data_IF_138283891692
#
_entry.id   IF_138283891692
#
_cell.length_a   1.000
_cell.length_b   1.000
_cell.length_c   1.000
_cell.angle_alpha   90.00
_cell.angle_beta   90.00
_cell.angle_gamma   90.00
#
_symmetry.space_group_name_H-M   'P 1'
#
loop_
_entity.id
_entity.type
_entity.pdbx_description
1 polymer ?
#
# COMPACT_ATOMS: atom_id res chain seq x y z
N UNK A 1 19.45 -50.12 18.46
CA UNK A 1 18.47 -50.52 19.31
C UNK A 1 18.43 -50.01 20.36
N UNK A 2 16.92 -49.14 20.32
CA UNK A 2 16.28 -48.01 20.90
C UNK A 2 16.22 -48.24 21.88
N UNK A 3 16.25 -47.23 23.24
CA UNK A 3 15.74 -47.07 24.04
C UNK A 3 14.72 -45.44 24.44
N UNK A 4 13.46 -45.20 23.86
CA UNK A 4 12.93 -44.41 24.23
C UNK A 4 12.01 -44.20 26.20
N UNK A 5 11.90 -43.55 27.10
CA UNK A 5 10.32 -43.18 27.63
C UNK A 5 11.01 -42.65 28.93
N UNK A 6 10.78 -42.07 29.91
CA UNK A 6 8.76 -41.32 29.76
C UNK A 6 9.12 -40.47 30.57
N UNK A 7 8.91 -38.96 30.27
CA UNK A 7 9.08 -38.10 31.42
C UNK A 7 7.50 -37.62 31.66
N UNK A 8 6.66 -38.20 32.66
CA UNK A 8 5.57 -37.39 33.14
C UNK A 8 5.17 -36.78 33.99
N UNK A 9 4.30 -35.72 33.22
CA UNK A 9 3.73 -34.17 33.69
C UNK A 9 3.06 -34.24 35.32
N UNK A 10 3.82 -33.47 35.96
CA UNK A 10 3.14 -32.92 37.49
C UNK A 10 2.15 -31.66 36.87
N UNK A 11 0.79 -32.38 36.63
CA UNK A 11 0.04 -31.43 37.12
C UNK A 11 -0.86 -31.03 38.58
N UNK A 12 -0.36 -29.63 38.79
CA UNK A 12 -0.69 -29.15 39.75
C UNK A 12 -2.01 -28.06 39.53
N UNK A 13 -3.09 -28.65 40.29
CA UNK A 13 -4.31 -28.07 40.01
C UNK A 13 -4.61 -26.66 40.92
N UNK A 14 -4.91 -25.71 40.61
CA UNK A 14 -5.63 -24.12 41.38
C UNK A 14 -6.11 -24.15 41.62
N UNK A 15 -6.96 -24.34 42.63
CA UNK A 15 -8.34 -24.19 43.34
C UNK A 15 -8.06 -22.72 43.14
N UNK A 16 -9.14 -21.45 42.61
CA UNK A 16 -8.91 -20.02 43.04
C UNK A 16 -9.88 -19.77 43.10
N UNK A 17 -10.57 -19.25 44.03
CA UNK A 17 -11.56 -18.47 44.34
C UNK A 17 -11.85 -17.75 45.67
N UNK A 18 -11.04 -16.39 45.89
CA UNK A 18 -11.56 -16.17 47.21
C UNK A 18 -10.01 -15.19 47.49
N UNK A 19 -10.18 -13.69 47.34
CA UNK A 19 -9.20 -12.90 47.37
C UNK A 19 -9.29 -11.57 46.34
N UNK A 20 -9.75 -10.05 46.88
CA UNK A 20 -9.56 -9.29 45.62
C UNK A 20 -7.75 -8.84 46.05
N UNK A 21 -7.02 -9.43 45.22
CA UNK A 21 -5.53 -8.47 45.07
C UNK A 21 -5.68 -7.10 44.38
N UNK A 22 -5.54 -6.33 45.15
CA UNK A 22 -4.97 -4.81 44.71
C UNK A 22 -3.71 -4.73 44.53
N UNK A 23 -3.40 -5.28 43.17
CA UNK A 23 -1.65 -4.55 42.91
C UNK A 23 -1.50 -3.32 42.92
N UNK A 24 -0.44 -2.75 43.80
CA UNK A 24 -0.04 -1.62 43.70
C UNK A 24 0.26 -1.03 42.22
N UNK A 25 -0.13 -0.05 41.97
CA UNK A 25 0.70 0.85 40.68
C UNK A 25 1.99 1.67 41.21
N UNK A 26 2.68 1.57 40.38
CA UNK A 26 4.26 1.70 40.91
C UNK A 26 3.80 3.50 40.98
N UNK A 27 4.35 3.87 42.07
CA UNK A 27 4.41 5.64 42.29
C UNK A 27 5.97 5.92 41.11
N UNK A 28 5.46 6.41 40.51
CA UNK A 28 6.57 7.39 40.24
C UNK A 28 6.78 8.90 40.96
N UNK A 29 8.22 8.38 41.58
CA UNK A 29 8.62 10.15 41.61
C UNK A 29 9.00 10.74 40.48
N UNK A 30 8.38 12.23 40.72
CA UNK A 30 8.36 12.84 39.55
C UNK A 30 10.29 14.15 40.64
N UNK A 31 10.88 13.40 39.69
CA UNK A 31 12.22 14.54 39.88
C UNK A 31 12.23 15.70 39.16
N UNK A 32 12.09 16.90 40.05
CA UNK A 32 11.89 18.14 39.01
C UNK A 32 13.12 18.62 38.75
N UNK A 33 13.51 18.50 37.55
CA UNK A 33 15.09 19.27 36.64
C UNK A 33 14.43 20.26 35.78
N UNK A 34 14.88 21.44 35.77
CA UNK A 34 14.42 22.35 35.11
C UNK A 34 15.69 22.12 33.86
N UNK A 35 15.14 21.87 32.84
CA UNK A 35 15.53 21.45 31.61
C UNK A 35 15.25 20.72 30.43
N UNK A 36 15.39 21.50 29.14
CA UNK A 36 14.23 21.05 27.80
C UNK A 36 14.63 19.52 28.03
N UNK A 37 13.20 18.57 28.24
CA UNK A 37 13.32 17.41 27.77
C UNK A 37 12.85 16.97 26.56
N UNK A 38 14.29 17.03 25.62
CA UNK A 38 13.65 16.36 23.86
C UNK A 38 13.33 14.65 24.18
N UNK A 39 12.09 14.62 23.54
CA UNK A 39 11.55 13.42 24.04
C UNK A 39 12.34 12.40 22.96
N UNK A 40 13.65 11.82 22.64
CA UNK A 40 14.15 10.82 22.00
C UNK A 40 13.43 9.62 21.86
N UNK A 41 12.69 9.44 21.29
CA UNK A 41 11.84 8.15 21.05
C UNK A 41 12.98 7.40 20.59
N UNK A 42 13.92 6.28 21.40
CA UNK A 42 14.83 5.64 21.02
C UNK A 42 13.98 4.29 20.60
N UNK A 43 14.10 3.74 19.44
CA UNK A 43 13.58 2.76 19.05
C UNK A 43 14.66 1.71 19.39
N UNK A 44 13.92 0.14 19.45
CA UNK A 44 14.79 -1.00 20.02
C UNK A 44 15.88 -0.75 19.15
N UNK A 45 17.24 -0.77 18.88
CA UNK A 45 18.16 -0.94 18.54
C UNK A 45 18.15 -1.64 17.48
N UNK A 46 17.23 -3.22 17.26
CA UNK A 46 17.16 -3.98 16.96
C UNK A 46 15.56 -4.19 15.81
N UNK A 47 15.26 -2.91 15.49
CA UNK A 47 14.04 -2.85 14.26
C UNK A 47 14.32 -2.51 13.58
N UNK A 48 13.67 -2.76 12.03
CA UNK A 48 13.79 -2.31 11.12
C UNK A 48 13.62 -0.75 10.56
N UNK A 49 14.77 0.38 10.20
CA UNK A 49 14.42 1.40 9.64
C UNK A 49 13.53 1.73 8.63
N UNK A 50 12.35 2.31 9.07
CA UNK A 50 11.52 2.73 7.63
C UNK A 50 11.26 4.10 7.86
N UNK A 51 11.72 4.78 6.36
CA UNK A 51 11.94 6.31 6.25
C UNK A 51 10.52 6.44 5.00
N UNK A 52 9.94 7.59 4.71
CA UNK A 52 9.19 7.67 3.91
C UNK A 52 9.56 9.03 3.20
N UNK A 53 9.79 8.78 1.47
CA UNK A 53 10.35 10.16 0.66
C UNK A 53 8.84 11.06 0.47
N UNK A 54 9.61 12.27 -0.21
CA UNK A 54 8.71 13.31 -0.35
C UNK A 54 7.19 13.19 -1.38
N UNK A 55 6.61 13.04 -0.61
CA UNK A 55 5.34 12.97 -1.46
C UNK A 55 4.90 13.36 -3.30
N UNK A 56 4.81 12.76 -4.05
CA UNK A 56 4.97 13.78 -5.65
C UNK A 56 3.13 13.50 -5.67
N UNK A 57 2.53 14.34 -6.42
CA UNK A 57 1.82 14.14 -6.86
C UNK A 57 1.42 15.41 -8.24
N UNK A 58 0.96 14.66 -9.47
CA UNK A 58 1.23 15.30 -10.64
C UNK A 58 -0.19 14.81 -11.03
N UNK A 59 -0.68 15.83 -12.23
CA UNK A 59 -1.65 15.55 -13.45
C UNK A 59 -1.18 15.67 -14.60
N UNK A 60 -1.99 15.26 -15.83
CA UNK A 60 -1.82 16.26 -17.22
C UNK A 60 -2.90 17.11 -17.45
N UNK A 61 -4.11 17.37 -16.67
CA UNK A 61 -5.04 18.42 -16.51
C UNK A 61 -5.22 19.32 -16.20
N UNK A 62 -5.27 19.81 -14.76
CA UNK A 62 -4.71 21.52 -14.34
C UNK A 62 -5.01 21.35 -12.93
N UNK A 63 -4.25 21.86 -12.50
CA UNK A 63 -3.94 22.10 -10.63
C UNK A 63 -4.70 22.17 -9.84
N UNK A 64 -6.14 22.29 -9.97
CA UNK A 64 -7.12 22.21 -9.02
C UNK A 64 -7.36 20.43 -8.77
N UNK A 65 -6.91 19.59 -9.59
CA UNK A 65 -7.22 18.29 -9.24
C UNK A 65 -5.65 17.18 -9.43
N UNK A 66 -4.68 18.53 -9.00
CA UNK A 66 -2.93 17.96 -9.05
C UNK A 66 -2.78 16.95 -7.53
N UNK A 67 -3.63 17.46 -6.19
CA UNK A 67 -3.53 16.78 -5.17
C UNK A 67 -5.12 15.66 -4.91
N UNK A 68 -5.70 15.28 -6.43
CA UNK A 68 -6.57 14.62 -5.82
C UNK A 68 -6.06 12.62 -5.92
N UNK A 69 -4.93 12.41 -5.46
CA UNK A 69 -4.54 11.66 -5.12
C UNK A 69 -3.70 11.83 -4.02
N UNK A 70 -3.63 11.25 -2.85
CA UNK A 70 -2.16 10.90 -2.13
C UNK A 70 -1.98 9.58 -1.59
N UNK A 71 -1.03 9.72 -1.04
CA UNK A 71 -0.11 8.19 -0.24
C UNK A 71 -0.01 8.79 1.14
N UNK A 72 0.00 7.50 1.54
CA UNK A 72 0.62 7.70 3.33
C UNK A 72 1.23 6.28 3.50
N UNK A 73 2.21 6.21 4.12
CA UNK A 73 2.25 4.77 4.67
C UNK A 73 3.21 4.59 5.96
N UNK A 74 3.11 3.26 6.60
CA UNK A 74 3.19 3.02 7.52
C UNK A 74 4.19 1.16 7.50
N UNK A 75 4.93 1.14 9.13
CA UNK A 75 5.63 -0.40 8.83
C UNK A 75 4.21 -1.12 8.75
N UNK A 76 3.72 -2.13 8.07
CA UNK A 76 2.83 -2.89 8.57
C UNK A 76 3.11 -3.69 9.79
N UNK A 77 1.97 -4.98 10.19
CA UNK A 77 2.12 -5.53 11.25
C UNK A 77 3.58 -6.88 11.29
N UNK A 78 4.23 -7.04 10.33
CA UNK A 78 5.86 -7.46 10.40
C UNK A 78 6.32 -6.53 9.54
N UNK A 79 7.61 -6.88 10.04
CA UNK A 79 8.89 -5.87 9.36
C UNK A 79 9.27 -5.55 8.15
N UNK A 80 8.46 -6.81 7.60
CA UNK A 80 9.09 -6.91 6.24
C UNK A 80 7.24 -6.06 5.22
N UNK A 81 6.52 -5.45 5.75
CA UNK A 81 4.85 -5.41 5.11
C UNK A 81 4.94 -4.04 5.63
N UNK A 82 4.55 -3.13 4.47
CA UNK A 82 4.64 -1.96 4.52
C UNK A 82 2.57 -1.69 4.46
N UNK A 83 2.20 -0.83 4.99
CA UNK A 83 0.76 -0.41 5.36
C UNK A 83 0.56 0.73 4.67
N UNK A 84 -0.20 1.08 3.78
CA UNK A 84 -0.50 2.64 3.25
C UNK A 84 -1.59 2.68 2.94
N UNK A 85 -2.01 4.05 2.65
CA UNK A 85 -3.22 4.22 2.40
C UNK A 85 -3.54 5.17 1.35
N UNK A 86 -3.94 4.71 0.33
CA UNK A 86 -4.55 6.00 -0.59
C UNK A 86 -5.74 6.64 -0.49
N UNK A 87 -5.49 7.74 -0.49
CA UNK A 87 -7.03 8.89 -0.92
C UNK A 87 -7.50 8.92 -2.60
N UNK A 88 -8.66 9.06 -2.56
CA UNK A 88 -8.85 9.42 -3.90
C UNK A 88 -9.89 10.73 -4.10
N UNK A 89 -9.86 11.99 -3.95
CA UNK A 89 -10.76 13.28 -3.98
C UNK A 89 -10.85 13.09 -5.59
N UNK A 90 -12.36 12.45 -5.51
CA UNK A 90 -13.34 12.84 -6.90
C UNK A 90 -14.31 13.70 -7.24
N UNK A 91 -14.37 15.09 -5.69
CA UNK A 91 -14.69 15.93 -5.96
C UNK A 91 -14.68 16.84 -7.56
N UNK A 92 -13.44 17.10 -7.95
CA UNK A 92 -13.74 17.88 -9.01
C UNK A 92 -13.52 17.17 -10.34
N UNK A 93 -13.83 15.65 -10.15
CA UNK A 93 -13.74 14.75 -11.22
C UNK A 93 -15.07 14.48 -11.79
N UNK A 94 -15.94 14.65 -11.71
CA UNK A 94 -17.35 14.47 -12.13
C UNK A 94 -17.73 13.05 -12.66
N UNK A 95 -16.93 12.33 -11.55
CA UNK A 95 -17.07 10.47 -11.37
C UNK A 95 -18.64 10.08 -11.16
N UNK A 96 -19.75 11.28 -10.59
CA UNK A 96 -20.94 10.95 -10.55
C UNK A 96 -21.83 10.52 -11.77
N UNK A 97 -21.36 11.31 -13.07
CA UNK A 97 -21.59 10.90 -14.06
C UNK A 97 -21.11 10.30 -15.06
N UNK A 98 -19.49 10.43 -15.33
CA UNK A 98 -18.56 10.19 -15.82
C UNK A 98 -17.92 8.72 -15.81
N UNK A 99 -17.67 7.92 -16.17
CA UNK A 99 -16.83 6.61 -15.62
C UNK A 99 -15.49 6.75 -15.30
N UNK A 100 -15.16 6.75 -14.03
CA UNK A 100 -13.53 6.91 -14.00
C UNK A 100 -12.88 5.54 -13.45
N UNK A 101 -12.04 5.84 -12.90
CA UNK A 101 -11.07 4.08 -12.75
C UNK A 101 -9.78 4.56 -11.82
N UNK A 102 -9.74 3.28 -10.80
CA UNK A 102 -8.34 4.16 -10.14
C UNK A 102 -7.80 2.66 -10.03
N UNK A 103 -6.05 2.87 -9.78
CA UNK A 103 -5.13 2.09 -10.12
C UNK A 103 -4.15 2.03 -8.88
N UNK A 104 -3.88 0.95 -8.74
CA UNK A 104 -2.82 0.70 -7.66
C UNK A 104 -1.63 -0.15 -8.23
N UNK A 105 -0.72 0.37 -8.01
CA UNK A 105 0.49 0.31 -8.67
C UNK A 105 1.60 -0.29 -7.64
N UNK A 106 2.17 -1.79 -7.84
CA UNK A 106 3.31 -2.15 -7.05
C UNK A 106 4.55 -2.45 -7.79
N UNK A 107 5.26 -2.00 -6.46
CA UNK A 107 6.92 -2.11 -6.94
C UNK A 107 6.66 -3.59 -6.80
N UNK A 108 7.96 -3.58 -8.11
CA UNK A 108 9.08 -5.17 -7.93
C UNK A 108 10.13 -5.44 -6.92
N UNK A 109 9.51 -6.44 -6.42
CA UNK A 109 9.98 -7.15 -5.40
C UNK A 109 9.14 -7.00 -4.43
N UNK A 110 8.08 -6.78 -4.39
CA UNK A 110 6.74 -6.49 -3.26
C UNK A 110 5.62 -6.94 -3.88
N UNK A 111 4.36 -7.95 -2.78
CA UNK A 111 3.36 -8.91 -3.08
C UNK A 111 2.53 -8.10 -2.47
N UNK A 112 1.07 -7.75 -3.33
CA UNK A 112 -0.02 -6.97 -2.22
C UNK A 112 -0.53 -8.50 -1.80
N UNK A 113 -1.07 -8.48 -0.11
CA UNK A 113 -2.01 -8.94 0.47
C UNK A 113 -2.89 -8.69 0.91
N UNK A 114 -3.45 -7.52 1.31
CA UNK A 114 -4.87 -7.08 1.71
C UNK A 114 -5.04 -5.46 0.44
N UNK A 115 -6.38 -5.56 0.33
CA UNK A 115 -6.82 -4.47 -0.43
C UNK A 115 -8.01 -3.85 0.12
N UNK A 116 -8.18 -3.43 1.18
CA UNK A 116 -9.18 -2.57 1.82
C UNK A 116 -9.76 -1.52 1.30
N UNK A 117 -11.15 -1.45 1.10
CA UNK A 117 -12.23 -0.47 1.13
C UNK A 117 -12.50 0.25 2.32
N UNK A 118 -12.06 0.89 2.85
CA UNK A 118 -12.06 1.67 4.16
C UNK A 118 -13.47 2.30 4.51
N UNK A 119 -14.53 2.26 3.39
CA UNK A 119 -15.92 2.80 3.58
C UNK A 119 -16.74 1.68 3.77
N UNK A 120 -16.69 0.18 3.28
CA UNK A 120 -17.18 -0.90 3.10
C UNK A 120 -16.70 -1.96 4.42
N UNK A 121 -15.24 -1.79 4.50
CA UNK A 121 -14.38 -2.66 5.14
C UNK A 121 -14.25 -3.96 4.13
N UNK A 122 -14.27 -3.83 3.37
CA UNK A 122 -14.23 -5.29 2.52
C UNK A 122 -13.15 -5.12 1.90
N UNK A 123 -12.39 -6.25 2.07
CA UNK A 123 -10.83 -6.93 1.70
C UNK A 123 -11.38 -7.23 -0.19
N UNK A 124 -10.83 -6.60 -1.07
CA UNK A 124 -10.95 -6.39 -2.77
C UNK A 124 -10.01 -7.86 -3.19
N UNK A 125 -9.11 -8.08 -2.42
CA UNK A 125 -8.01 -8.48 -3.58
C UNK A 125 -8.57 -10.49 -4.00
N UNK A 126 -9.52 -10.95 -3.41
CA UNK A 126 -10.05 -12.03 -3.77
C UNK A 126 -11.12 -11.32 -5.02
N UNK A 127 -11.28 -10.43 -5.22
CA UNK A 127 -12.03 -10.00 -6.50
C UNK A 127 -11.13 -10.21 -7.77
N UNK A 128 -9.47 -10.12 -7.73
CA UNK A 128 -8.84 -9.66 -8.67
C UNK A 128 -8.28 -10.71 -8.97
N UNK A 129 -8.48 -11.46 -10.41
CA UNK A 129 -7.63 -12.66 -10.76
C UNK A 129 -6.55 -12.70 -10.70
N UNK A 130 -6.00 -13.98 -10.13
CA UNK A 130 -4.70 -14.52 -10.49
C UNK A 130 -4.38 -14.48 -11.68
N UNK A 131 -4.49 -15.80 -12.62
CA UNK A 131 -4.44 -15.41 -13.62
C UNK A 131 -4.91 -14.46 -14.92
N UNK A 132 -4.12 -13.07 -14.93
CA UNK A 132 -3.76 -12.11 -15.93
C UNK A 132 -4.55 -12.51 -17.19
N UNK A 133 -5.10 -13.92 -17.52
CA UNK A 133 -5.73 -14.71 -19.01
C UNK A 133 -7.05 -14.99 -18.90
N UNK A 134 -7.44 -15.01 -17.73
CA UNK A 134 -8.49 -15.15 -17.28
C UNK A 134 -9.59 -14.32 -18.28
N UNK A 135 -10.65 -14.71 -18.15
CA UNK A 135 -12.23 -14.31 -18.78
C UNK A 135 -12.40 -13.00 -17.77
N UNK A 136 -12.58 -13.23 -16.85
CA UNK A 136 -12.60 -12.40 -15.48
C UNK A 136 -11.41 -11.01 -15.39
N UNK A 137 -10.66 -11.35 -16.14
CA UNK A 137 -9.68 -9.78 -16.47
C UNK A 137 -10.14 -9.20 -17.49
N UNK A 138 -11.82 -9.79 -18.39
CA UNK A 138 -11.44 -8.69 -19.57
C UNK A 138 -11.76 -7.48 -19.44
N UNK A 139 -12.09 -6.87 -20.82
CA UNK A 139 -12.80 -5.24 -20.54
C UNK A 139 -13.61 -4.96 -19.84
N UNK A 140 -14.27 -5.85 -19.52
CA UNK A 140 -15.91 -5.25 -18.78
C UNK A 140 -15.59 -5.66 -17.59
N UNK A 141 -14.49 -6.54 -17.26
CA UNK A 141 -14.42 -6.92 -15.35
C UNK A 141 -14.55 -5.49 -14.67
N UNK A 142 -14.49 -5.80 -13.59
CA UNK A 142 -14.53 -4.05 -12.49
C UNK A 142 -13.35 -4.12 -11.91
N UNK A 143 -12.93 -5.30 -11.36
CA UNK A 143 -11.68 -5.75 -10.55
C UNK A 143 -11.09 -5.87 -11.95
N UNK A 144 -9.48 -5.52 -12.43
CA UNK A 144 -8.21 -6.39 -13.22
C UNK A 144 -7.37 -6.17 -12.34
N UNK A 145 -6.54 -7.34 -12.85
CA UNK A 145 -4.75 -6.95 -12.32
C UNK A 145 -4.46 -7.87 -13.62
N UNK A 146 -2.85 -6.64 -13.85
CA UNK A 146 -2.31 -6.60 -14.37
C UNK A 146 -0.37 -6.83 -14.27
N UNK A 147 0.01 -7.95 -14.68
CA UNK A 147 1.60 -8.49 -14.25
C UNK A 147 2.79 -8.48 -15.17
N UNK A 148 3.68 -7.48 -14.87
CA UNK A 148 5.12 -7.51 -16.03
C UNK A 148 5.58 -9.18 -15.96
N UNK A 149 6.01 -9.39 -16.81
CA UNK A 149 6.55 -10.63 -17.70
C UNK A 149 5.80 -11.32 -17.92
N UNK A 150 4.42 -11.38 -17.87
CA UNK A 150 3.71 -12.19 -18.39
C UNK A 150 3.06 -11.87 -19.94
N UNK A 151 3.09 -13.02 -20.10
CA UNK A 151 2.70 -13.18 -21.89
C UNK A 151 1.16 -12.79 -21.84
N UNK A 152 0.38 -11.78 -22.65
CA UNK A 152 -0.88 -11.45 -22.50
C UNK A 152 -1.39 -11.13 -23.59
N UNK A 153 -3.04 -11.47 -24.07
CA UNK A 153 -3.36 -11.10 -25.20
C UNK A 153 -3.97 -9.91 -24.55
N UNK A 154 -3.86 -8.97 -26.23
CA UNK A 154 -4.80 -7.63 -26.34
C UNK A 154 -4.21 -6.50 -25.20
N UNK A 155 -5.28 -5.61 -24.78
CA UNK A 155 -5.03 -4.43 -23.85
C UNK A 155 -4.79 -4.89 -22.61
N UNK A 156 -4.34 -6.52 -21.83
CA UNK A 156 -3.76 -7.08 -20.70
C UNK A 156 -2.73 -6.78 -20.03
N UNK A 157 -2.02 -6.47 -21.31
CA UNK A 157 -0.17 -5.87 -20.93
C UNK A 157 0.21 -5.13 -20.22
N UNK A 158 0.68 -5.30 -19.60
CA UNK A 158 1.45 -4.20 -18.37
C UNK A 158 1.84 -3.04 -18.40
N UNK A 159 2.59 -2.76 -19.91
CA UNK A 159 3.19 -1.31 -20.33
C UNK A 159 2.01 -0.73 -21.30
N UNK A 160 0.59 -1.86 -21.48
CA UNK A 160 -0.27 -0.66 -22.24
C UNK A 160 -1.18 -0.51 -21.06
N UNK A 161 -1.48 -1.01 -20.00
CA UNK A 161 -1.77 -0.43 -19.11
C UNK A 161 -1.61 0.65 -18.11
N UNK A 162 0.31 0.28 -18.10
CA UNK A 162 0.55 1.53 -17.60
C UNK A 162 0.18 2.62 -18.40
N UNK A 163 0.60 2.78 -19.65
CA UNK A 163 0.22 3.81 -20.86
C UNK A 163 -0.50 4.35 -20.40
N UNK A 164 -1.68 3.78 -20.62
CA UNK A 164 -3.19 4.20 -20.25
C UNK A 164 -3.51 4.36 -18.81
N UNK A 165 -2.83 4.96 -17.70
CA UNK A 165 -2.49 5.12 -16.39
C UNK A 165 -1.38 6.52 -15.67
N UNK A 166 -0.36 5.76 -15.47
CA UNK A 166 0.76 6.41 -15.18
C UNK A 166 1.32 7.38 -15.55
N UNK A 167 1.56 6.85 -17.02
CA UNK A 167 2.55 6.90 -18.02
C UNK A 167 1.61 7.90 -18.86
N UNK A 168 0.20 8.13 -18.46
CA UNK A 168 -0.67 9.23 -19.19
C UNK A 168 -0.20 10.49 -18.40
N UNK A 169 0.19 10.79 -17.41
CA UNK A 169 -0.18 11.82 -16.31
C UNK A 169 1.65 12.88 -16.89
N UNK A 170 2.20 12.08 -17.13
CA UNK A 170 3.87 13.24 -17.84
C UNK A 170 4.89 12.57 -17.85
N UNK A 171 5.84 13.02 -17.63
CA UNK A 171 7.68 12.52 -17.38
C UNK A 171 8.46 12.58 -16.05
N UNK A 172 7.95 12.75 -15.14
CA UNK A 172 8.27 13.11 -13.78
C UNK A 172 8.71 12.06 -13.08
N UNK A 173 9.05 12.02 -11.97
CA UNK A 173 9.90 11.23 -10.95
C UNK A 173 9.20 9.95 -11.19
N UNK A 174 8.18 9.53 -11.60
CA UNK A 174 7.13 8.51 -11.67
C UNK A 174 7.33 7.36 -12.69
N UNK A 175 7.69 8.38 -13.84
CA UNK A 175 8.15 7.42 -15.05
C UNK A 175 9.46 7.25 -14.88
N UNK A 176 10.76 8.56 -14.31
CA UNK A 176 11.91 7.63 -13.86
C UNK A 176 11.69 6.11 -13.21
N UNK A 177 11.00 5.69 -12.51
CA UNK A 177 11.02 4.63 -11.61
C UNK A 177 10.50 3.82 -12.84
N UNK A 178 9.86 3.72 -13.32
CA UNK A 178 8.80 2.88 -14.63
C UNK A 178 10.39 2.87 -15.55
N UNK A 179 11.30 3.27 -16.04
CA UNK A 179 12.20 3.13 -16.49
C UNK A 179 13.73 2.34 -15.59
N UNK A 180 13.81 3.09 -14.93
CA UNK A 180 14.20 1.69 -13.98
C UNK A 180 13.95 0.44 -13.15
N UNK A 181 12.56 0.08 -14.44
CA UNK A 181 11.60 -1.25 -13.78
C UNK A 181 11.71 -1.57 -13.16
N UNK A 182 10.66 -0.29 -11.99
CA UNK A 182 10.94 -0.33 -10.49
C UNK A 182 9.28 -1.35 -10.19
N UNK A 183 8.51 -1.42 -10.88
CA UNK A 183 6.94 -2.32 -10.90
C UNK A 183 7.28 -3.42 -11.18
N UNK A 184 6.02 -4.44 -10.92
CA UNK A 184 6.09 -5.52 -11.45
C UNK A 184 4.36 -5.59 -11.58
N UNK A 185 3.41 -4.94 -10.96
CA UNK A 185 1.78 -5.27 -10.50
C UNK A 185 1.02 -4.04 -10.66
N UNK A 186 -0.35 -3.91 -11.67
CA UNK A 186 -1.25 -2.93 -11.48
C UNK A 186 -2.01 -3.86 -11.15
N UNK A 187 -3.23 -2.99 -10.11
CA UNK A 187 -4.36 -3.36 -9.66
C UNK A 187 -5.42 -2.38 -10.46
N UNK A 188 -6.34 -2.58 -10.62
CA UNK A 188 -7.29 -1.93 -11.30
C UNK A 188 -8.91 -1.72 -11.26
N UNK A 189 -9.50 -0.96 -10.39
CA UNK A 189 -10.92 -0.49 -10.11
C UNK A 189 -11.79 -0.06 -11.46
N UNK A 190 -12.47 -0.40 -12.35
CA UNK A 190 -13.70 0.09 -12.74
C UNK A 190 -14.41 1.03 -12.22
N UNK A 191 -14.51 1.91 -12.92
CA UNK A 191 -15.93 2.72 -12.48
C UNK A 191 -16.38 2.42 -10.58
N UNK A 192 -15.31 3.67 -9.81
CA UNK A 192 -15.47 3.30 -8.29
C UNK A 192 -16.90 4.07 -7.85
N UNK A 193 -17.31 3.33 -6.95
CA UNK A 193 -18.78 4.18 -7.04
C UNK A 193 -18.87 5.67 -5.87
N UNK A 194 -17.61 5.81 -5.66
CA UNK A 194 -17.30 7.16 -4.84
C UNK A 194 -17.66 8.21 -5.71
N UNK A 195 -18.80 9.04 -5.12
CA UNK A 195 -18.84 10.76 -5.84
C UNK A 195 -17.94 11.42 -4.51
N UNK A 196 -16.93 11.82 -4.51
CA UNK A 196 -16.08 12.20 -3.41
C UNK A 196 -14.74 11.79 -2.75
N UNK A 197 -14.75 11.67 -1.34
CA UNK A 197 -13.45 11.23 -0.56
C UNK A 197 -13.59 9.98 -0.87
N UNK A 198 -13.27 8.38 -1.32
CA UNK A 198 -12.45 7.39 -1.72
C UNK A 198 -10.95 6.70 -0.65
N UNK A 199 -11.39 6.23 0.10
CA UNK A 199 -9.75 5.56 0.87
C UNK A 199 -9.70 4.44 0.71
N UNK A 200 -8.49 3.88 0.38
CA UNK A 200 -8.09 2.41 0.28
C UNK A 200 -7.04 2.09 1.37
N UNK A 201 -6.98 1.16 1.78
CA UNK A 201 -5.82 0.75 2.71
C UNK A 201 -4.97 -1.17 2.12
N UNK A 202 -3.97 -0.86 1.56
CA UNK A 202 -2.98 -1.89 1.22
C UNK A 202 -2.03 -2.35 2.11
N UNK A 203 -2.29 -3.36 1.84
CA UNK A 203 -0.81 -4.00 2.72
C UNK A 203 0.29 -4.58 1.82
N UNK A 204 1.32 -4.32 1.31
CA UNK A 204 2.36 -4.89 0.51
C UNK A 204 3.98 -6.09 1.59
N UNK A 205 3.99 -6.68 0.98
CA UNK A 205 5.21 -7.55 1.77
C UNK A 205 6.33 -7.54 0.69
N UNK A 206 7.44 -7.73 1.46
CA UNK A 206 9.09 -7.57 0.77
C UNK A 206 9.42 -9.04 0.16
N UNK A 207 8.74 -9.48 -0.81
CA UNK A 207 9.12 -11.08 -1.11
C UNK A 207 10.36 -11.26 -2.03
N UNK A 208 10.91 -10.42 -2.16
CA UNK A 208 12.64 -10.38 -2.94
C UNK A 208 13.61 -9.88 -2.02
N UNK A 209 13.94 -10.80 -0.82
CA UNK A 209 15.65 -10.41 -0.13
C UNK A 209 16.37 -9.67 -1.14
N UNK A 210 16.78 -9.96 -2.29
CA UNK A 210 17.54 -8.83 -2.64
C UNK A 210 17.48 -7.39 -3.21
N UNK A 211 16.27 -7.12 -2.67
CA UNK A 211 15.77 -6.00 -2.82
C UNK A 211 15.35 -5.61 -1.43
N UNK A 212 15.79 -6.26 -0.44
CA UNK A 212 16.19 -5.73 1.02
C UNK A 212 16.80 -4.79 1.06
N UNK A 213 16.54 -3.49 2.22
CA UNK A 213 17.09 -2.38 2.52
C UNK A 213 17.33 -1.60 0.66
N UNK A 214 16.37 -1.52 0.38
CA UNK A 214 16.10 -0.57 -0.94
C UNK A 214 14.89 0.10 -0.69
N UNK A 215 14.69 0.90 -1.70
CA UNK A 215 13.38 2.26 -1.77
C UNK A 215 12.43 1.19 -2.74
N UNK A 216 11.49 1.45 -2.19
CA UNK A 216 10.18 1.07 -3.37
C UNK A 216 8.94 1.83 -3.10
N UNK A 217 8.83 2.10 -4.62
CA UNK A 217 8.29 3.00 -5.20
C UNK A 217 6.75 2.94 -5.42
N UNK A 218 6.12 3.49 -4.31
CA UNK A 218 4.19 3.00 -3.91
C UNK A 218 3.42 4.61 -5.13
N UNK A 219 2.74 3.61 -5.94
CA UNK A 219 2.22 4.82 -6.86
C UNK A 219 0.69 4.46 -7.08
N UNK A 220 -0.13 5.26 -7.08
CA UNK A 220 -2.01 5.49 -7.19
C UNK A 220 -2.47 6.31 -8.40
N UNK A 221 -2.90 5.89 -9.07
CA UNK A 221 -3.54 7.15 -10.34
C UNK A 221 -5.36 6.79 -9.85
N UNK A 222 -5.85 7.75 -10.44
CA UNK A 222 -7.38 8.56 -10.89
C UNK A 222 -7.74 8.74 -11.74
N UNK A 223 -8.72 8.28 -12.65
CA UNK A 223 -8.56 9.02 -13.90
C UNK A 223 -10.20 9.02 -14.29
N UNK A 224 -10.87 10.00 -15.18
CA UNK A 224 -11.82 9.88 -16.33
C UNK A 224 -11.84 9.52 -17.49
N UNK A 225 -12.74 8.57 -17.78
CA UNK A 225 -12.82 8.13 -19.32
C UNK A 225 -13.83 9.00 -20.49
N UNK A 226 -14.62 9.90 -20.25
CA UNK A 226 -15.46 10.75 -20.28
C UNK A 226 -14.88 12.27 -20.54
N UNK A 227 -14.18 12.82 -19.40
CA UNK A 227 -13.18 13.69 -19.68
C UNK A 227 -12.24 13.91 -20.80
N UNK A 228 -11.59 15.46 -21.19
CA UNK A 228 -10.54 15.30 -22.28
C UNK A 228 -9.94 16.60 -21.38
N UNK A 229 -8.38 16.35 -21.57
CA UNK A 229 -7.40 17.18 -21.35
C UNK A 229 -7.66 18.60 -22.87
N UNK A 230 -6.85 19.16 -22.62
CA UNK A 230 -6.71 20.33 -23.99
C UNK A 230 -6.54 19.69 -25.57
N UNK A 231 -5.56 18.76 -25.20
CA UNK A 231 -5.10 18.10 -26.27
C UNK A 231 -6.04 16.54 -26.45
N UNK A 232 -6.94 16.50 -26.19
CA UNK A 232 -7.69 15.47 -25.89
C UNK A 232 -7.25 14.02 -25.42
N UNK A 233 -6.47 13.90 -24.72
CA UNK A 233 -6.03 12.76 -23.63
C UNK A 233 -7.26 12.64 -22.25
N UNK A 234 -7.40 11.80 -21.98
CA UNK A 234 -8.02 11.30 -21.07
C UNK A 234 -7.50 12.21 -19.81
N UNK A 235 -8.04 13.05 -18.88
CA UNK A 235 -7.39 13.65 -17.77
C UNK A 235 -7.18 12.45 -16.70
N UNK A 236 -6.10 12.38 -16.03
CA UNK A 236 -5.68 11.43 -15.32
C UNK A 236 -4.54 12.26 -14.03
N UNK A 237 -4.91 11.92 -12.19
CA UNK A 237 -4.02 12.68 -11.78
C UNK A 237 -3.41 11.47 -10.98
N UNK A 238 -2.07 11.19 -11.00
CA UNK A 238 -1.32 10.51 -9.49
C UNK A 238 -0.76 10.85 -8.56
N UNK A 239 -0.59 9.76 -7.01
CA UNK A 239 0.82 10.00 -5.99
C UNK A 239 1.86 8.93 -6.64
N UNK A 240 2.35 9.67 -5.92
CA UNK A 240 4.00 8.62 -5.46
C UNK A 240 4.64 8.90 -4.29
N UNK A 241 4.40 7.68 -3.83
CA UNK A 241 5.69 7.95 -2.47
C UNK A 241 6.41 6.94 -2.44
N UNK A 242 8.03 6.78 -2.16
CA UNK A 242 9.00 6.14 -1.90
C UNK A 242 9.06 5.96 -0.07
N UNK A 243 9.26 4.89 -0.13
CA UNK A 243 9.04 3.73 1.08
C UNK A 243 10.57 3.27 0.95
N UNK A 244 11.58 2.92 2.10
CA UNK A 244 12.88 2.58 2.57
C UNK A 244 12.25 1.61 3.71
N UNK A 245 12.69 0.45 3.63
CA UNK A 245 12.80 -0.25 5.12
C UNK A 245 13.94 -1.09 4.96
N UNK A 246 14.71 -0.38 5.87
CA UNK A 246 16.37 -1.03 6.64
C UNK A 246 16.03 -2.28 7.50
N UNK A 247 16.89 -3.30 7.14
CA UNK A 247 17.34 -4.13 8.30
C UNK A 247 17.84 -3.73 9.30
N UNK A 248 17.58 -4.25 10.27
CA UNK A 248 17.96 -3.95 11.84
C UNK A 248 19.71 -3.81 11.57
N UNK A 249 19.93 -3.08 12.04
CA UNK A 249 21.99 -3.29 12.44
C UNK A 249 22.37 -4.06 13.35
N UNK A 250 22.63 -5.02 13.25
CA UNK A 250 23.18 -5.63 14.13
C UNK A 250 24.76 -5.55 14.32
N UNK A 251 24.76 -4.86 15.31
CA UNK A 251 26.61 -4.78 15.91
C UNK A 251 27.14 -6.01 16.19
#
# INVERSE_FOLDING_TARGET
MSKRKIISSLFLSATVLGGLLFTQVPTVKAIESEGNVQITNNPPQNSPIFSLGDPIQETNYNDSVKKSVSIDATIGDSENEVKWTVNFDSTLWNLRYDKGGYYFIIPDGMQLKKLINKKTGENLLDKFSTDVNDDKNGSDSKYRHFKKGKETHWERNFDSQWGWSAGRVGSGQVNQWKDENAFSDIYYIDNPSSDGLATYELVTEVTDPSKANKSFPLVAVMKNYYAKTWYLGEPASLAGREVTIESPQTN
#
